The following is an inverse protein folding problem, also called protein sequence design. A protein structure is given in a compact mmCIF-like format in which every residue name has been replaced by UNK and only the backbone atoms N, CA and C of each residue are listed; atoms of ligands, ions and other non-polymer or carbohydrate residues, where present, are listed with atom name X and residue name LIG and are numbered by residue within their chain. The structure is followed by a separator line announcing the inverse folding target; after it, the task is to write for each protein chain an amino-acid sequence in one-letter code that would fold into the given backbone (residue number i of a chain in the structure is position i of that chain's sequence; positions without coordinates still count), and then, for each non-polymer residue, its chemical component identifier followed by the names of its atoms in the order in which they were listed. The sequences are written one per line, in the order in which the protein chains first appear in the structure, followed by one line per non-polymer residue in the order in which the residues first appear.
data_IF_123054280945
#
_entry.id   IF_123054280945
#
_cell.length_a   1.000
_cell.length_b   1.000
_cell.length_c   1.000
_cell.angle_alpha   90.00
_cell.angle_beta   90.00
_cell.angle_gamma   90.00
#
_symmetry.space_group_name_H-M   'P 1'
#
loop_
_entity.id
_entity.type
_entity.pdbx_description
1 polymer ?
#
# COMPACT_ATOMS: atom_id res chain seq x y z
N UNK A 1 20.30 -15.23 11.11
CA UNK A 1 18.96 -16.10 10.59
C UNK A 1 18.36 -15.77 10.05
N UNK A 2 17.64 -15.62 9.20
CA UNK A 2 16.93 -14.95 8.46
C UNK A 2 15.51 -15.16 8.91
N UNK A 3 14.63 -14.08 9.51
CA UNK A 3 13.34 -14.88 10.16
C UNK A 3 12.00 -14.41 9.01
N UNK A 4 11.72 -15.68 7.91
CA UNK A 4 10.50 -15.39 7.12
C UNK A 4 9.87 -14.83 7.56
N UNK A 5 9.03 -14.25 8.51
CA UNK A 5 7.84 -13.86 9.24
C UNK A 5 7.99 -12.74 10.18
N UNK A 6 8.89 -12.30 9.93
CA UNK A 6 9.95 -11.01 10.52
C UNK A 6 9.60 -9.94 9.51
N UNK A 7 8.82 -9.07 9.70
CA UNK A 7 8.65 -7.56 8.72
C UNK A 7 8.79 -6.46 9.26
N UNK A 8 9.58 -5.28 8.31
CA UNK A 8 9.96 -4.24 9.27
C UNK A 8 9.13 -3.17 8.05
N UNK A 9 8.68 -2.20 9.09
CA UNK A 9 7.16 -1.61 8.63
C UNK A 9 7.72 -0.06 8.81
N UNK A 10 8.32 0.36 7.09
CA UNK A 10 9.07 1.87 7.04
C UNK A 10 7.49 2.62 6.49
N UNK A 11 8.10 3.60 7.11
CA UNK A 11 7.18 5.17 7.44
C UNK A 11 5.45 4.36 7.65
N UNK A 12 5.26 4.03 9.10
CA UNK A 12 4.36 3.60 9.76
C UNK A 12 3.26 4.45 9.76
N UNK A 13 3.58 5.75 10.35
CA UNK A 13 2.41 6.26 10.44
C UNK A 13 1.77 5.91 11.89
N UNK A 14 0.39 6.01 11.64
CA UNK A 14 -0.50 4.97 12.60
C UNK A 14 -0.48 3.13 12.30
N UNK A 15 0.49 2.96 11.81
CA UNK A 15 1.05 1.65 11.50
C UNK A 15 -0.40 0.49 10.88
N UNK A 16 -1.36 1.13 9.91
CA UNK A 16 -2.77 0.45 9.33
C UNK A 16 -1.69 -0.58 8.75
N UNK A 17 -0.82 -0.27 7.35
CA UNK A 17 -0.43 -1.69 7.12
C UNK A 17 0.01 -2.70 7.53
N UNK A 18 0.50 -2.35 9.22
CA UNK A 18 1.34 -3.34 9.38
C UNK A 18 0.08 -4.28 10.43
N UNK A 19 -0.85 -3.77 10.92
CA UNK A 19 -2.03 -3.77 11.18
C UNK A 19 -2.78 -4.99 10.92
N UNK A 20 -2.63 -5.02 9.36
CA UNK A 20 -3.01 -5.66 8.57
C UNK A 20 -2.17 -7.52 8.27
N UNK A 21 -0.91 -6.82 8.56
CA UNK A 21 0.26 -7.89 7.87
C UNK A 21 0.13 -8.60 9.58
N UNK A 22 -0.02 -8.00 10.48
CA UNK A 22 -0.14 -8.64 12.03
C UNK A 22 -1.50 -9.61 11.61
N UNK A 23 -2.19 -9.59 11.23
CA UNK A 23 -3.29 -10.33 11.24
C UNK A 23 -3.19 -11.19 10.08
N UNK A 24 -2.40 -11.31 9.21
CA UNK A 24 -1.84 -12.68 8.07
C UNK A 24 -0.72 -13.42 9.05
N UNK A 25 -1.05 -13.09 10.44
CA UNK A 25 0.20 -13.37 11.41
C UNK A 25 1.82 -13.48 11.02
N UNK A 26 1.90 -12.33 10.65
CA UNK A 26 3.63 -11.84 10.40
C UNK A 26 3.89 -11.01 11.75
N UNK A 27 4.90 -11.31 12.39
CA UNK A 27 5.63 -10.41 13.19
C UNK A 27 6.15 -8.54 12.48
N UNK A 28 5.24 -7.95 12.66
CA UNK A 28 6.00 -6.38 12.25
C UNK A 28 6.47 -5.82 13.01
N UNK A 29 7.70 -5.44 12.59
CA UNK A 29 8.46 -4.45 13.67
C UNK A 29 8.30 -2.92 13.41
N UNK A 30 8.02 -2.04 13.77
CA UNK A 30 7.71 -0.61 13.20
C UNK A 30 8.86 -0.12 13.16
N UNK A 31 9.46 0.42 11.99
CA UNK A 31 10.79 1.38 11.79
C UNK A 31 10.81 2.39 12.09
N UNK A 32 11.66 3.48 12.04
CA UNK A 32 11.34 5.36 11.89
C UNK A 32 10.21 5.60 11.35
N UNK A 33 9.65 7.03 11.32
CA UNK A 33 8.67 7.34 11.55
C UNK A 33 8.67 8.90 11.84
N UNK A 34 8.82 9.97 11.42
CA UNK A 34 8.46 11.55 12.01
C UNK A 34 7.86 11.32 13.55
N UNK A 35 6.05 10.65 13.13
CA UNK A 35 5.65 10.99 14.34
C UNK A 35 5.99 10.02 15.76
N UNK A 36 6.79 9.61 15.55
CA UNK A 36 7.59 8.78 16.75
C UNK A 36 8.77 9.09 16.86
N UNK A 37 9.73 10.54 16.19
CA UNK A 37 10.91 11.13 16.93
C UNK A 37 12.13 10.08 15.98
N UNK A 38 11.58 9.52 15.07
CA UNK A 38 12.67 8.85 13.95
C UNK A 38 12.88 9.44 13.01
N UNK A 39 13.90 9.54 11.68
CA UNK A 39 14.00 8.95 10.51
C UNK A 39 14.26 8.36 9.83
N UNK A 40 13.90 7.75 8.32
CA UNK A 40 14.20 6.58 7.63
C UNK A 40 15.71 6.68 7.20
N UNK A 41 16.12 8.00 7.15
CA UNK A 41 17.27 8.97 6.11
C UNK A 41 18.33 8.57 7.35
N UNK A 42 18.40 8.22 8.46
CA UNK A 42 19.24 8.47 9.42
C UNK A 42 19.32 6.89 9.81
N UNK A 43 18.16 5.66 9.69
CA UNK A 43 18.30 4.32 10.01
C UNK A 43 18.85 3.25 8.81
N UNK A 44 19.30 2.21 9.64
CA UNK A 44 20.16 1.49 8.66
C UNK A 44 19.61 0.17 9.23
N UNK A 45 19.04 -0.89 8.33
CA UNK A 45 18.37 -2.22 8.64
C UNK A 45 19.34 -2.91 8.80
N UNK A 46 19.46 -3.85 9.85
CA UNK A 46 20.84 -5.18 9.28
C UNK A 46 20.39 -5.76 8.40
N UNK A 47 21.75 -6.72 7.75
CA UNK A 47 21.09 -6.89 6.52
C UNK A 47 20.88 -8.92 6.64
N UNK A 48 19.72 -9.18 6.30
CA UNK A 48 19.04 -10.73 6.17
C UNK A 48 18.32 -10.74 7.49
N UNK A 49 17.86 -9.95 8.27
CA UNK A 49 17.26 -9.96 9.58
C UNK A 49 16.01 -10.02 9.16
N UNK A 50 15.34 -9.61 8.33
CA UNK A 50 13.80 -9.54 8.25
C UNK A 50 13.57 -10.18 6.81
N UNK A 51 12.26 -10.79 6.82
CA UNK A 51 11.89 -11.86 5.91
C UNK A 51 11.12 -11.15 4.57
N UNK A 52 10.51 -9.68 5.55
CA UNK A 52 10.25 -8.94 4.12
C UNK A 52 10.06 -7.01 4.58
N UNK A 53 9.73 -6.77 3.88
CA UNK A 53 9.71 -5.25 4.08
C UNK A 53 8.31 -4.74 3.87
N UNK A 54 8.01 -3.54 4.45
CA UNK A 54 6.49 -3.26 3.61
C UNK A 54 6.61 -1.36 3.80
N UNK A 55 6.11 -0.62 3.82
CA UNK A 55 5.81 0.52 3.84
C UNK A 55 5.62 1.26 2.31
N UNK A 56 4.74 3.11 2.97
CA UNK A 56 3.84 3.65 2.16
C UNK A 56 4.83 5.10 2.40
N UNK A 57 5.70 5.33 1.85
CA UNK A 57 6.83 6.40 1.21
C UNK A 57 5.82 7.41 0.97
N UNK A 58 6.01 8.64 1.37
CA UNK A 58 5.15 10.13 1.77
C UNK A 58 4.68 10.34 -0.23
N UNK A 59 3.68 10.05 -0.47
CA UNK A 59 3.05 10.03 -1.76
C UNK A 59 2.28 11.94 -2.17
N UNK A 60 2.89 12.66 -1.22
CA UNK A 60 2.06 13.83 -1.88
C UNK A 60 2.69 14.55 -3.22
N UNK A 61 3.63 14.50 -3.67
CA UNK A 61 4.32 14.69 -5.18
C UNK A 61 3.40 13.73 -6.00
N UNK A 62 3.35 13.16 -5.55
CA UNK A 62 2.38 11.96 -6.69
C UNK A 62 0.96 11.99 -7.13
N UNK A 63 0.39 12.90 -5.55
CA UNK A 63 -0.99 13.07 -5.64
C UNK A 63 -1.34 13.66 -6.98
N UNK A 64 -2.50 13.18 -7.35
CA UNK A 64 -3.95 14.06 -8.42
C UNK A 64 -4.45 15.25 -7.84
N UNK A 65 -4.60 15.01 -6.12
CA UNK A 65 -4.87 16.03 -5.87
C UNK A 65 -4.05 17.39 -5.11
N UNK A 66 -2.63 17.13 -5.58
CA UNK A 66 -1.68 18.11 -5.04
C UNK A 66 -2.07 19.44 -6.03
N UNK A 67 -2.12 20.63 -5.19
CA UNK A 67 -2.44 21.90 -5.74
C UNK A 67 -1.33 22.59 -6.00
N UNK A 68 -0.42 22.61 -5.16
CA UNK A 68 1.09 22.90 -5.09
C UNK A 68 2.16 22.21 -6.62
N UNK A 69 3.47 22.83 -6.61
CA UNK A 69 4.49 21.96 -7.09
C UNK A 69 4.89 21.42 -6.68
N UNK A 70 5.70 19.95 -7.21
CA UNK A 70 6.19 18.77 -6.47
C UNK A 70 7.37 19.31 -5.41
N UNK A 71 7.48 18.99 -4.35
CA UNK A 71 8.91 19.18 -3.36
C UNK A 71 9.97 18.54 -3.64
N UNK A 72 10.24 17.46 -4.05
CA UNK A 72 11.21 16.69 -4.78
C UNK A 72 11.30 15.51 -3.22
N UNK A 73 10.68 15.74 -1.94
CA UNK A 73 10.47 14.87 -0.74
C UNK A 73 9.84 13.44 -1.45
N UNK A 74 8.74 13.52 -2.24
CA UNK A 74 8.44 12.26 -2.82
C UNK A 74 9.62 11.02 -3.72
N UNK A 75 10.22 11.97 -4.52
CA UNK A 75 11.47 11.24 -5.08
C UNK A 75 12.53 10.76 -3.82
N UNK A 76 12.96 11.63 -3.22
CA UNK A 76 13.92 11.08 -2.02
C UNK A 76 13.30 10.28 -1.01
N UNK A 77 11.84 10.31 -0.67
CA UNK A 77 11.82 8.83 0.54
C UNK A 77 11.41 7.55 -0.78
N UNK A 78 11.23 7.79 -1.65
CA UNK A 78 11.36 6.27 -2.42
C UNK A 78 12.92 6.15 -2.58
N UNK A 79 13.92 6.81 -2.50
CA UNK A 79 14.84 6.59 -3.04
C UNK A 79 15.58 5.89 -1.14
N UNK A 80 15.07 6.11 -0.01
CA UNK A 80 15.21 6.04 1.16
C UNK A 80 14.59 4.35 1.20
N UNK A 81 13.15 4.54 0.88
CA UNK A 81 13.10 3.10 0.88
C UNK A 81 14.05 1.85 -0.07
N UNK A 82 13.78 2.50 -1.17
CA UNK A 82 14.92 1.46 -2.08
C UNK A 82 16.59 1.17 -1.61
N UNK A 83 16.80 2.28 -0.57
CA UNK A 83 18.40 2.15 0.32
C UNK A 83 17.92 0.82 1.16
N UNK A 84 16.88 1.55 2.05
CA UNK A 84 17.10 0.46 3.26
C UNK A 84 16.31 -1.54 2.90
N UNK A 85 15.84 -1.33 1.59
CA UNK A 85 15.56 -2.53 1.26
C UNK A 85 17.03 -3.25 0.24
N UNK A 86 17.86 -2.73 -0.50
CA UNK A 86 19.04 -2.64 -0.48
C UNK A 86 20.18 -2.85 0.55
N UNK A 87 20.07 -2.72 1.65
CA UNK A 87 20.58 -3.06 2.88
C UNK A 87 20.19 -4.05 3.67
N UNK A 88 19.46 -3.86 4.08
CA UNK A 88 18.55 -5.18 4.54
C UNK A 88 18.53 -6.45 3.80
N UNK A 89 18.41 -6.74 2.51
CA UNK A 89 18.20 -7.37 2.04
C UNK A 89 16.75 -8.83 2.30
N UNK A 90 15.76 -8.13 2.12
CA UNK A 90 14.43 -9.61 2.53
C UNK A 90 14.18 -9.86 1.32
N UNK A 91 13.80 -11.19 2.09
CA UNK A 91 13.43 -12.05 0.63
C UNK A 91 12.44 -11.17 -0.36
N UNK A 92 11.21 -10.47 -0.10
CA UNK A 92 10.66 -9.43 -0.19
C UNK A 92 10.18 -8.16 0.33
N UNK A 93 9.43 -7.00 -0.65
CA UNK A 93 9.12 -6.17 -0.17
C UNK A 93 7.88 -5.97 -0.67
N UNK A 94 6.97 -4.68 0.07
CA UNK A 94 5.51 -4.26 -0.91
C UNK A 94 5.98 -2.48 -0.32
N UNK A 95 5.67 -1.75 -1.30
CA UNK A 95 5.72 -0.50 -1.59
C UNK A 95 4.34 0.18 -1.65
N UNK A 96 3.54 0.71 -0.85
CA UNK A 96 2.17 1.14 -1.12
C UNK A 96 2.67 3.01 -1.38
N UNK A 97 1.53 2.97 -2.79
CA UNK A 97 1.92 4.84 -3.01
C UNK A 97 0.54 4.74 -3.87
N UNK A 98 -0.01 6.25 -4.36
CA UNK A 98 -0.62 6.61 -5.46
C UNK A 98 -0.19 6.20 -6.60
N UNK A 99 -1.62 5.85 -7.62
CA UNK A 99 -0.91 5.60 -9.03
C UNK A 99 -0.15 6.20 -9.85
N UNK A 100 -0.11 7.65 -9.90
CA UNK A 100 0.94 8.25 -10.26
C UNK A 100 2.40 8.21 -9.90
N UNK A 101 2.44 7.71 -8.59
CA UNK A 101 3.94 7.42 -8.24
C UNK A 101 4.66 6.41 -9.90
N UNK A 102 6.07 6.77 -10.10
CA UNK A 102 6.81 6.28 -11.37
C UNK A 102 7.16 5.32 -10.96
N UNK A 103 7.56 4.52 -11.83
CA UNK A 103 8.12 3.20 -11.90
C UNK A 103 8.85 3.40 -10.79
N UNK A 104 8.84 1.77 -9.85
CA UNK A 104 10.15 1.78 -9.03
C UNK A 104 10.90 0.01 -9.10
N UNK A 105 12.06 -0.03 -8.96
CA UNK A 105 12.51 -0.53 -9.07
C UNK A 105 13.70 -0.98 -8.19
N UNK A 106 14.19 -2.32 -7.24
CA UNK A 106 15.16 -2.02 -6.37
C UNK A 106 16.45 -3.96 -7.13
N UNK A 107 17.80 -3.76 -7.40
CA UNK A 107 18.37 -4.10 -7.89
C UNK A 107 18.27 -5.53 -6.96
N UNK A 108 18.54 -6.44 -8.18
CA UNK A 108 18.02 -8.06 -6.92
C UNK A 108 16.40 -8.35 -6.93
N UNK A 109 15.77 -7.52 -7.70
CA UNK A 109 14.10 -7.94 -6.94
C UNK A 109 13.16 -8.24 -8.67
N UNK A 110 12.41 -9.21 -9.05
CA UNK A 110 11.57 -9.08 -9.37
C UNK A 110 10.35 -8.16 -9.34
N UNK A 111 9.89 -6.90 -9.80
CA UNK A 111 8.67 -5.92 -8.91
C UNK A 111 7.72 -5.95 -10.17
N UNK A 112 6.33 -6.59 -9.62
CA UNK A 112 5.22 -6.36 -9.85
C UNK A 112 4.67 -5.19 -9.00
N UNK A 113 3.93 -4.30 -9.67
CA UNK A 113 3.13 -3.66 -9.81
C UNK A 113 1.31 -3.52 -10.13
N UNK A 114 1.13 -3.56 -9.32
CA UNK A 114 -0.42 -3.86 -9.39
C UNK A 114 -1.69 -2.66 -8.75
N UNK A 115 -2.72 -2.32 -9.31
CA UNK A 115 -3.66 -1.42 -8.51
C UNK A 115 -4.43 -2.01 -7.37
N UNK A 116 -5.21 -1.42 -6.78
CA UNK A 116 -6.06 -2.22 -5.39
C UNK A 116 -6.87 -0.93 -5.44
N UNK A 117 -8.55 -1.17 -5.23
CA UNK A 117 -9.52 -0.15 -4.79
C UNK A 117 -9.73 -0.96 -3.26
N UNK A 118 -10.01 -0.16 -2.30
CA UNK A 118 -10.70 -0.34 -1.22
C UNK A 118 -11.87 -1.21 -1.25
N UNK A 119 -12.55 -1.40 -1.91
CA UNK A 119 -13.82 -1.74 -2.54
C UNK A 119 -13.78 -2.53 -2.74
N UNK A 120 -12.78 -3.24 -3.58
CA UNK A 120 -12.55 -4.23 -3.86
C UNK A 120 -11.74 -5.57 -2.52
N UNK A 121 -11.80 -4.73 -1.54
CA UNK A 121 -10.99 -5.13 0.02
C UNK A 121 -12.35 -5.58 1.32
N UNK A 122 -13.41 -5.00 0.41
CA UNK A 122 -14.89 -4.77 1.65
C UNK A 122 -14.78 -3.08 2.57
N UNK A 123 -14.32 -2.25 2.10
CA UNK A 123 -14.65 -1.12 2.28
C UNK A 123 -15.27 -0.50 1.82
N UNK A 124 -16.16 0.68 2.40
CA UNK A 124 -17.33 0.97 2.08
C UNK A 124 -16.59 2.66 1.42
N UNK A 125 -15.52 2.28 0.70
CA UNK A 125 -14.48 3.50 0.00
C UNK A 125 -13.80 3.04 -1.11
N UNK A 126 -14.27 4.75 -2.14
CA UNK A 126 -13.61 4.64 -3.51
C UNK A 126 -12.37 5.23 -3.30
N UNK A 127 -10.75 4.34 -2.90
CA UNK A 127 -9.64 4.19 -2.35
C UNK A 127 -8.57 3.34 -3.53
N UNK A 128 -8.60 4.07 -4.63
CA UNK A 128 -7.36 3.28 -5.19
C UNK A 128 -6.26 3.22 -4.83
N UNK A 129 -5.31 2.64 -4.82
CA UNK A 129 -3.80 2.85 -4.41
C UNK A 129 -3.24 1.56 -5.31
N UNK A 130 -1.72 1.81 -5.68
CA UNK A 130 -0.62 0.90 -6.59
C UNK A 130 0.14 0.58 -5.46
N UNK A 131 0.31 -0.69 -6.04
CA UNK A 131 1.34 -1.70 -4.62
C UNK A 131 2.75 -2.01 -5.54
N UNK A 132 3.70 -2.25 -5.48
CA UNK A 132 5.25 -2.71 -5.89
C UNK A 132 5.37 -3.75 -4.63
N UNK A 133 5.56 -5.23 -5.09
CA UNK A 133 5.74 -6.07 -4.72
C UNK A 133 6.99 -6.30 -5.37
N UNK A 134 8.20 -6.55 -5.06
CA UNK A 134 9.42 -7.07 -5.27
C UNK A 134 9.98 -7.99 -4.59
N UNK A 135 10.42 -9.16 -5.51
CA UNK A 135 10.77 -10.56 -4.78
C UNK A 135 11.39 -11.02 -5.39
N UNK A 136 12.90 -11.65 -4.18
CA UNK A 136 13.97 -12.16 -4.87
C UNK A 136 13.52 -13.48 -5.54
N UNK A 137 12.54 -14.46 -4.85
CA UNK A 137 12.49 -15.72 -5.46
C UNK A 137 11.37 -15.97 -6.91
N UNK A 138 11.77 -14.95 -7.63
CA UNK A 138 10.16 -14.03 -8.56
C UNK A 138 8.87 -15.22 -8.24
N UNK A 139 8.33 -14.51 -7.03
CA UNK A 139 7.21 -14.75 -7.06
C UNK A 139 6.59 -13.50 -6.91
N UNK A 140 4.62 -13.53 -7.23
CA UNK A 140 3.97 -12.70 -7.53
C UNK A 140 2.38 -12.79 -6.73
N UNK A 141 1.79 -11.89 -6.32
CA UNK A 141 0.83 -11.37 -5.30
C UNK A 141 -0.53 -11.74 -6.55
N UNK A 142 -1.44 -12.46 -5.67
CA UNK A 142 -3.23 -12.19 -6.26
C UNK A 142 -3.68 -11.96 -4.92
N UNK A 143 -4.29 -10.85 -5.41
CA UNK A 143 -4.90 -10.72 -4.08
C UNK A 143 -6.45 -11.25 -4.02
N UNK A 144 -7.26 -11.52 -3.00
CA UNK A 144 -8.23 -12.17 -3.22
C UNK A 144 -9.52 -10.91 -2.85
N UNK A 145 -9.95 -10.42 -3.76
CA UNK A 145 -11.00 -9.31 -3.89
C UNK A 145 -12.22 -9.76 -3.48
N UNK A 146 -12.45 -8.88 -2.63
CA UNK A 146 -14.16 -8.64 -2.38
C UNK A 146 -15.11 -9.29 -2.99
N UNK A 147 -16.38 -9.76 -3.17
CA UNK A 147 -17.24 -10.09 -3.92
C UNK A 147 -18.82 -8.75 -3.53
N UNK A 148 -18.72 -8.18 -2.52
CA UNK A 148 -19.44 -7.25 -1.74
C UNK A 148 -19.19 -6.37 -2.75
N UNK A 149 -20.49 -5.68 -3.42
CA UNK A 149 -20.42 -4.68 -3.89
C UNK A 149 -21.66 -3.59 -2.53
N UNK A 150 -20.87 -2.26 -2.87
CA UNK A 150 -21.43 -1.21 -1.78
C UNK A 150 -22.66 -0.33 -3.26
N UNK A 151 -23.60 0.09 -3.30
CA UNK A 151 -24.76 0.57 -3.66
C UNK A 151 -23.82 2.45 -4.39
N UNK A 152 -23.20 2.50 -3.02
CA UNK A 152 -22.90 3.96 -3.29
C UNK A 152 -21.65 3.53 -2.16
N UNK A 153 -20.38 4.11 -2.85
CA UNK A 153 -18.72 4.43 -1.81
C UNK A 153 -18.91 5.58 -1.69
N UNK A 154 -17.90 6.17 -0.42
CA UNK A 154 -17.74 7.29 0.06
C UNK A 154 -16.49 7.65 -0.34
N UNK A 155 -16.43 9.01 -0.39
CA UNK A 155 -15.10 9.32 -1.41
C UNK A 155 -13.72 8.90 -0.09
N UNK A 156 -12.66 9.38 -1.16
CA UNK A 156 -11.57 8.36 0.11
C UNK A 156 -11.04 9.42 1.42
N UNK A 157 -11.11 8.93 2.20
CA UNK A 157 -10.27 9.35 3.45
C UNK A 157 -9.03 10.27 3.42
N UNK A 158 -8.68 11.32 3.15
CA UNK A 158 -7.99 12.02 2.94
C UNK A 158 -7.04 13.03 4.36
N UNK A 159 -5.54 12.67 3.99
CA UNK A 159 -4.83 13.35 5.08
C UNK A 159 -5.49 14.95 5.55
N UNK A 160 -6.11 15.55 4.78
CA UNK A 160 -6.25 17.30 4.83
C UNK A 160 -8.09 17.25 5.66
N UNK A 161 -8.60 15.92 5.57
CA UNK A 161 -10.09 16.24 5.99
C UNK A 161 -10.37 17.42 7.20
N UNK A 162 -9.30 17.07 8.21
CA UNK A 162 -9.75 17.69 9.13
C UNK A 162 -9.74 19.33 9.11
N UNK A 163 -9.35 20.01 7.81
CA UNK A 163 -9.72 21.51 7.40
C UNK A 163 -10.74 21.45 6.56
N UNK A 164 -11.55 20.49 6.17
CA UNK A 164 -12.96 20.59 5.24
C UNK A 164 -13.78 20.87 6.67
N UNK A 165 -14.68 21.78 5.81
CA UNK A 165 -16.10 22.14 6.88
C UNK A 165 -16.98 21.28 7.28
N UNK A 166 -16.97 20.34 5.94
CA UNK A 166 -18.15 19.09 6.36
C UNK A 166 -17.58 17.84 6.29
N UNK A 167 -16.21 18.00 7.11
CA UNK A 167 -15.60 16.70 7.25
C UNK A 167 -16.42 15.74 8.29
N UNK A 168 -16.16 14.32 7.84
CA UNK A 168 -16.47 13.29 8.63
C UNK A 168 -16.47 13.52 9.86
N UNK A 169 -16.98 12.97 11.28
CA UNK A 169 -16.80 12.99 12.26
C UNK A 169 -15.09 12.13 12.13
N UNK A 170 -14.71 12.17 13.36
CA UNK A 170 -13.12 10.45 13.73
C UNK A 170 -13.87 9.81 13.75
N UNK A 171 -14.63 9.31 14.90
CA UNK A 171 -15.40 7.95 14.38
C UNK A 171 -15.70 7.04 13.18
N UNK A 172 -16.24 8.06 12.58
CA UNK A 172 -16.95 7.41 10.84
C UNK A 172 -16.01 7.36 10.21
N UNK A 173 -15.01 8.53 10.18
CA UNK A 173 -13.00 8.33 9.58
C UNK A 173 -12.42 6.99 9.39
N UNK A 174 -12.37 6.65 11.22
CA UNK A 174 -12.02 5.49 11.47
C UNK A 174 -12.48 4.20 10.82
N UNK A 175 -13.50 4.18 11.00
CA UNK A 175 -14.91 3.32 10.64
C UNK A 175 -14.61 2.95 8.96
N UNK A 176 -14.09 3.54 8.24
CA UNK A 176 -14.37 3.63 6.72
C UNK A 176 -12.59 3.17 6.62
N UNK A 177 -11.32 3.63 7.65
CA UNK A 177 -10.08 3.10 7.53
C UNK A 177 -10.29 1.63 7.86
N UNK A 178 -11.39 1.40 8.45
CA UNK A 178 -11.39 -0.15 9.01
C UNK A 178 -11.04 -0.27 10.55
N UNK A 179 -10.82 0.91 11.06
CA UNK A 179 -10.58 0.56 12.42
C UNK A 179 -12.20 0.57 13.67
N UNK A 180 -11.59 0.57 14.92
CA UNK A 180 -13.17 0.69 15.72
C UNK A 180 -12.94 2.38 15.70
N UNK A 181 -14.54 2.44 15.99
CA UNK A 181 -15.19 3.60 15.99
C UNK A 181 -14.44 4.98 17.80
N UNK A 182 -13.64 4.30 18.40
CA UNK A 182 -13.37 4.59 19.42
C UNK A 182 -11.95 4.61 19.42
N UNK A 183 -11.34 3.98 18.21
CA UNK A 183 -9.58 4.40 17.87
C UNK A 183 -9.40 5.68 18.36
N UNK A 184 -8.11 5.56 19.26
CA UNK A 184 -7.45 6.73 19.40
C UNK A 184 -5.77 7.29 19.20
N UNK A 185 -5.51 8.00 19.07
CA UNK A 185 -3.96 8.45 18.98
C UNK A 185 -3.93 9.81 19.76
N UNK A 186 -3.67 9.14 21.25
CA UNK A 186 -3.37 10.12 22.23
C UNK A 186 -2.30 10.96 22.49
N UNK A 187 -2.22 11.86 22.69
CA UNK A 187 -1.36 13.04 22.51
C UNK A 187 -0.69 14.02 21.06
N UNK A 188 -1.95 13.01 19.62
CA UNK A 188 -2.08 13.76 18.74
C UNK A 188 -3.00 14.68 18.64
N UNK A 189 -2.82 16.30 18.51
CA UNK A 189 -4.05 17.06 17.70
C UNK A 189 -5.28 16.05 16.80
N UNK A 190 -6.39 16.61 16.76
CA UNK A 190 -6.98 16.28 16.08
C UNK A 190 -6.77 16.56 14.37
N UNK A 191 -6.31 17.36 14.17
CA UNK A 191 -5.94 17.53 12.75
C UNK A 191 -4.64 16.24 12.43
N UNK A 192 -3.94 15.90 13.41
CA UNK A 192 -2.89 15.14 13.36
C UNK A 192 -3.27 13.80 13.18
N UNK A 193 -4.51 13.40 13.99
CA UNK A 193 -4.89 12.20 14.02
C UNK A 193 -5.68 11.67 12.72
N UNK A 194 -6.16 12.85 11.81
CA UNK A 194 -6.97 12.61 10.80
C UNK A 194 -5.82 12.70 9.32
N UNK A 195 -4.49 13.07 9.77
CA UNK A 195 -3.32 13.04 8.80
C UNK A 195 -3.01 11.50 9.07
N UNK A 196 -2.75 10.87 10.21
CA UNK A 196 -2.45 9.67 10.40
C UNK A 196 -2.76 8.99 10.17
N UNK A 197 -4.03 8.84 10.32
CA UNK A 197 -5.42 7.89 9.44
C UNK A 197 -5.43 7.74 7.95
N UNK A 198 -5.57 9.09 7.94
CA UNK A 198 -6.15 9.47 6.07
C UNK A 198 -5.14 8.89 5.39
N UNK A 199 -3.62 9.15 5.60
CA UNK A 199 -2.86 9.13 5.24
C UNK A 199 -2.50 7.30 4.68
N UNK A 200 -2.93 6.25 6.20
CA UNK A 200 -2.47 4.59 5.77
C UNK A 200 -3.54 4.27 5.04
N UNK A 201 -3.17 2.96 4.91
CA UNK A 201 -3.86 2.10 3.80
C UNK A 201 -5.30 1.49 4.61
N UNK A 202 -6.01 1.26 4.46
CA UNK A 202 -7.46 0.63 4.77
C UNK A 202 -6.88 -0.49 5.81
N UNK A 203 -7.16 -1.12 6.95
CA UNK A 203 -6.84 -2.31 7.42
C UNK A 203 -7.39 -3.41 6.92
N UNK A 204 -8.64 -2.99 6.17
CA UNK A 204 -8.99 -4.80 5.31
C UNK A 204 -8.50 -4.78 4.15
N UNK A 205 -7.61 -3.41 3.58
CA UNK A 205 -7.09 -3.89 2.21
C UNK A 205 -5.94 -4.43 2.43
N UNK A 206 -5.20 -3.92 3.86
CA UNK A 206 -4.01 -3.99 4.38
C UNK A 206 -3.72 -6.27 4.46
N UNK A 207 -5.22 -6.28 5.23
CA UNK A 207 -5.29 -7.64 5.28
C UNK A 207 -5.85 -8.41 4.05
N UNK A 208 -5.82 -8.51 3.15
CA UNK A 208 -5.63 -8.99 2.01
C UNK A 208 -4.27 -8.97 0.95
N UNK A 209 -3.86 -8.01 1.25
CA UNK A 209 -2.09 -7.99 1.01
C UNK A 209 -1.81 -8.53 1.66
N UNK A 210 -1.70 -8.57 3.19
CA UNK A 210 -0.82 -9.30 4.13
C UNK A 210 -0.83 -11.22 3.33
N UNK A 211 -2.31 -11.37 3.09
CA UNK A 211 -3.13 -12.96 2.99
C UNK A 211 -2.24 -12.87 1.73
N UNK A 212 -2.35 -12.33 0.64
CA UNK A 212 -1.36 -12.26 -0.54
C UNK A 212 0.24 -12.39 -0.49
N UNK A 213 0.68 -11.90 0.33
CA UNK A 213 1.82 -11.97 0.34
C UNK A 213 2.70 -13.47 0.94
N UNK A 214 1.32 -13.97 2.23
CA UNK A 214 1.70 -15.66 2.81
C UNK A 214 1.41 -16.55 1.70
N UNK A 215 0.58 -16.55 0.75
CA UNK A 215 -0.12 -17.59 -0.42
C UNK A 215 0.59 -16.91 -1.95
N UNK A 216 1.64 -16.22 -1.44
CA UNK A 216 2.79 -15.66 -2.87
C UNK A 216 2.84 -16.80 -3.83
N UNK A 217 2.14 -16.86 -5.05
CA UNK A 217 2.43 -17.75 -6.22
C UNK A 217 4.13 -17.95 -6.87
N UNK A 218 4.89 -18.60 -7.25
CA UNK A 218 5.98 -18.52 -8.12
C UNK A 218 5.56 -17.46 -9.70
N UNK A 219 6.14 -16.88 -9.98
CA UNK A 219 5.40 -15.79 -11.31
C UNK A 219 5.32 -16.71 -12.69
N UNK A 220 5.64 -17.70 -13.09
CA UNK A 220 5.94 -18.29 -13.88
C UNK A 220 4.68 -19.74 -14.08
N UNK A 221 3.83 -19.97 -12.67
CA UNK A 221 2.30 -20.59 -13.12
C UNK A 221 1.12 -20.18 -12.71
N UNK A 222 1.30 -18.32 -12.72
CA UNK A 222 0.54 -17.59 -12.91
C UNK A 222 0.56 -16.86 -14.31
N UNK A 223 -0.96 -16.28 -14.94
CA UNK A 223 -1.10 -15.25 -16.09
C UNK A 223 -1.47 -14.26 -15.43
N UNK A 224 -1.10 -12.96 -15.12
CA UNK A 224 -1.86 -11.76 -15.14
C UNK A 224 -2.74 -11.35 -15.83
N UNK A 225 -3.08 -10.12 -15.31
CA UNK A 225 -4.16 -9.51 -16.45
C UNK A 225 -3.29 -8.25 -16.91
N UNK A 226 -2.85 -8.04 -18.31
CA UNK A 226 -2.23 -6.99 -18.99
C UNK A 226 -2.85 -5.72 -18.33
N UNK A 227 -3.75 -4.89 -18.31
CA UNK A 227 -4.23 -4.05 -17.34
C UNK A 227 -3.49 -3.72 -16.36
N UNK A 228 -2.16 -4.38 -15.76
CA UNK A 228 -1.75 -4.12 -14.66
C UNK A 228 -2.94 -3.95 -13.31
N UNK A 229 -3.61 -4.89 -13.41
CA UNK A 229 -4.87 -5.38 -11.91
C UNK A 229 -4.04 -5.94 -11.01
N UNK A 230 -3.10 -7.25 -11.61
CA UNK A 230 -3.03 -8.76 -10.96
C UNK A 230 -3.70 -9.57 -10.92
N UNK A 231 -4.80 -9.15 -11.29
CA UNK A 231 -5.97 -10.22 -11.39
C UNK A 231 -5.33 -11.60 -12.60
N UNK A 232 -5.60 -12.78 -11.86
CA UNK A 232 -5.40 -14.32 -13.13
C UNK A 232 -5.91 -13.72 -13.92
N UNK A 233 -5.51 -14.69 -15.41
CA UNK A 233 -6.29 -15.07 -16.41
C UNK A 233 -6.12 -16.34 -16.81
N UNK A 234 -7.44 -16.87 -17.95
CA UNK A 234 -6.54 -17.94 -18.40
C UNK A 234 -5.77 -17.69 -19.71
N UNK A 235 -5.32 -19.11 -20.03
CA UNK A 235 -4.54 -18.69 -21.38
C UNK A 235 -4.98 -18.01 -22.52
N UNK A 236 -6.38 -18.15 -22.77
CA UNK A 236 -6.54 -17.55 -24.03
C UNK A 236 -7.27 -16.00 -24.19
N UNK A 237 -7.06 -15.17 -22.55
CA UNK A 237 -7.53 -14.67 -22.37
C UNK A 237 -6.56 -13.23 -22.17
N UNK A 238 -6.65 -11.56 -22.54
CA UNK A 238 -6.03 -10.62 -21.99
C UNK A 238 -5.87 -9.60 -20.97
N UNK A 239 -7.28 -9.75 -20.37
CA UNK A 239 -7.98 -9.27 -19.61
C UNK A 239 -9.13 -9.77 -18.66
N UNK A 240 -9.29 -10.06 -17.35
CA UNK A 240 -9.43 -10.78 -16.10
C UNK A 240 -11.01 -9.79 -16.04
N UNK A 241 -11.33 -8.80 -16.63
CA UNK A 241 -12.98 -8.42 -16.56
C UNK A 241 -13.14 -7.46 -17.57
N UNK A 242 -14.21 -7.43 -18.31
CA UNK A 242 -14.91 -6.22 -18.58
C UNK A 242 -14.39 -4.30 -18.30
N UNK A 243 -14.08 -4.10 -17.10
CA UNK A 243 -13.71 -3.24 -17.00
C UNK A 243 -12.10 -3.19 -17.34
N UNK A 244 -11.03 -3.99 -17.05
CA UNK A 244 -9.89 -4.28 -17.60
C UNK A 244 -9.92 -4.11 -19.09
N UNK A 245 -10.56 -4.45 -19.76
CA UNK A 245 -10.55 -4.65 -21.56
C UNK A 245 -10.83 -3.07 -21.43
N UNK A 246 -12.09 -2.40 -21.18
CA UNK A 246 -12.08 -0.64 -21.08
C UNK A 246 -10.41 -0.14 -21.14
N UNK A 247 -10.14 -0.71 -19.58
CA UNK A 247 -8.87 0.52 -19.20
C UNK A 247 -7.29 -0.17 -20.43
N UNK A 248 -7.82 -1.12 -20.95
CA UNK A 248 -6.59 -1.36 -21.55
C UNK A 248 -7.18 -0.50 -23.18
N UNK A 249 -8.41 -0.50 -23.60
CA UNK A 249 -8.38 0.18 -24.66
C UNK A 249 -8.61 1.28 -24.86
N UNK A 250 -8.76 2.03 -23.52
CA UNK A 250 -8.45 3.74 -23.23
C UNK A 250 -6.70 3.53 -23.37
N UNK A 251 -6.31 2.72 -22.65
CA UNK A 251 -4.52 2.90 -22.52
C UNK A 251 -4.10 3.30 -24.04
N UNK A 252 -4.59 2.04 -25.27
CA UNK A 252 -4.04 2.21 -26.43
C UNK A 252 -4.65 3.22 -27.20
N UNK A 253 -5.32 4.52 -26.55
CA UNK A 253 -6.02 5.55 -27.54
C UNK A 253 -5.61 6.60 -26.85
N UNK A 254 -4.37 6.60 -26.09
CA UNK A 254 -3.57 7.82 -24.78
C UNK A 254 -4.58 8.64 -24.59
N UNK A 255 -5.71 7.99 -23.78
CA UNK A 255 -7.16 8.42 -23.40
C UNK A 255 -7.28 8.27 -21.67
#
# INVERSE_FOLDING_TARGET
MSHPDLVLSLFPGADLLGRGFESAGFCVVRGPDLVWGGDVRTFHAPSGAFGGIIGGPPCQDFSRARRTAPTGNGLAMLAEFARIVGEARPDWFLMENVPGVPPFDVSGYTVQRFNLNAAECGCRQNRLRTFHFGSCDSTSLVCDRAVTTFPTLEPTCMATEAARPDRRRFPDFCELQGLPRDFDLPGLSLAAKYRAVGNGVPVPMARVIGQAVRNRIASQSIRLCACGCGRPISTRQTSATPACRKRLERARRGV
#
